data_IF_622332756802
#
_entry.id   IF_622332756802
#
_cell.length_a   1.000
_cell.length_b   1.000
_cell.length_c   1.000
_cell.angle_alpha   90.00
_cell.angle_beta   90.00
_cell.angle_gamma   90.00
#
_symmetry.space_group_name_H-M   'P 1'
#
loop_
_entity.id
_entity.type
_entity.pdbx_description
1 polymer ?
#
# COMPACT_ATOMS: atom_id res chain seq x y z
N UNK A 1 25.58 -59.55 8.21
CA UNK A 1 24.48 -58.59 8.88
C UNK A 1 24.03 -57.11 9.75
N UNK A 2 25.58 -56.92 10.55
CA UNK A 2 25.67 -55.64 10.37
C UNK A 2 25.18 -54.51 9.59
N UNK A 3 26.18 -54.48 8.31
CA UNK A 3 26.15 -54.05 7.20
C UNK A 3 24.87 -53.76 6.47
N UNK A 4 23.78 -54.54 6.72
CA UNK A 4 22.52 -54.38 5.86
C UNK A 4 21.56 -53.43 6.97
N UNK A 5 21.86 -53.83 8.38
CA UNK A 5 21.20 -52.90 9.52
C UNK A 5 21.35 -52.09 9.24
N UNK A 6 22.89 -51.38 9.30
CA UNK A 6 23.61 -49.66 8.91
C UNK A 6 22.98 -49.05 8.15
N UNK A 7 22.56 -49.74 6.85
CA UNK A 7 21.93 -49.13 5.44
C UNK A 7 20.48 -48.86 5.44
N UNK A 8 20.09 -49.90 6.07
CA UNK A 8 18.43 -50.15 6.17
C UNK A 8 18.41 -48.23 7.42
N UNK A 9 19.43 -48.14 8.69
CA UNK A 9 18.95 -47.44 9.47
C UNK A 9 19.05 -45.73 8.77
N UNK A 10 20.26 -45.60 7.86
CA UNK A 10 20.54 -44.48 7.12
C UNK A 10 19.57 -44.32 5.96
N UNK A 11 18.92 -45.39 5.68
CA UNK A 11 17.48 -44.81 4.39
C UNK A 11 16.77 -44.30 5.29
N UNK A 12 16.54 -44.93 7.00
CA UNK A 12 15.16 -44.59 7.16
C UNK A 12 15.47 -43.43 7.87
N UNK A 13 17.02 -42.96 8.42
CA UNK A 13 16.39 -41.90 9.04
C UNK A 13 16.53 -40.67 7.68
N UNK A 14 17.21 -41.19 6.50
CA UNK A 14 17.14 -40.24 5.37
C UNK A 14 15.75 -39.92 4.69
N UNK A 15 15.11 -40.81 5.05
CA UNK A 15 13.29 -40.97 5.02
C UNK A 15 12.69 -39.98 6.34
N UNK A 16 13.24 -39.83 7.24
CA UNK A 16 12.49 -39.06 8.38
C UNK A 16 12.99 -37.78 8.37
N UNK A 17 13.97 -37.89 7.11
CA UNK A 17 15.05 -36.38 7.16
C UNK A 17 14.48 -35.86 5.71
N UNK A 18 13.56 -35.94 5.13
CA UNK A 18 12.83 -35.72 3.80
C UNK A 18 12.14 -34.35 4.91
N UNK A 19 12.82 -33.11 4.46
CA UNK A 19 12.20 -31.74 4.51
C UNK A 19 11.03 -31.95 3.90
N UNK A 20 9.72 -32.50 4.89
CA UNK A 20 8.16 -32.49 4.43
C UNK A 20 8.39 -30.57 3.88
N UNK A 21 7.97 -30.09 3.17
CA UNK A 21 7.85 -28.88 2.17
C UNK A 21 6.54 -28.47 3.25
N UNK A 22 5.86 -28.20 4.29
CA UNK A 22 4.90 -27.98 4.27
C UNK A 22 4.73 -27.04 3.41
N UNK A 23 3.72 -27.23 1.87
CA UNK A 23 3.45 -26.49 1.07
C UNK A 23 2.07 -26.06 1.64
N UNK A 24 0.90 -25.09 1.27
CA UNK A 24 0.06 -24.51 1.50
C UNK A 24 -0.63 -23.87 0.51
N UNK A 25 -1.89 -24.32 0.03
CA UNK A 25 -2.58 -23.74 -1.28
C UNK A 25 -3.18 -22.41 -0.78
N UNK A 26 -2.35 -21.28 -1.41
CA UNK A 26 -3.02 -19.82 -0.47
C UNK A 26 -3.70 -19.02 -1.53
N UNK A 27 -4.86 -18.94 -1.52
CA UNK A 27 -5.39 -17.37 -2.14
C UNK A 27 -5.54 -16.21 -1.73
N UNK A 28 -4.41 -15.24 -2.70
CA UNK A 28 -4.36 -13.82 -2.38
C UNK A 28 -5.28 -12.77 -3.33
N UNK A 29 -5.94 -11.99 -2.29
CA UNK A 29 -6.51 -11.13 -2.76
C UNK A 29 -6.80 -9.47 -2.98
N UNK A 30 -6.34 -8.95 -4.02
CA UNK A 30 -5.86 -7.33 -3.65
C UNK A 30 -6.18 -6.62 -4.61
N UNK A 31 -7.61 -6.61 -4.88
CA UNK A 31 -8.09 -5.89 -6.05
C UNK A 31 -8.11 -4.32 -6.30
N UNK A 32 -7.47 -3.92 -5.43
CA UNK A 32 -6.94 -2.28 -5.43
C UNK A 32 -6.28 -1.82 -6.59
N UNK A 33 -6.97 -1.05 -7.72
CA UNK A 33 -6.05 -1.09 -9.30
C UNK A 33 -4.80 0.41 -9.00
N UNK A 34 -4.60 0.51 -7.82
CA UNK A 34 -3.34 1.46 -7.18
C UNK A 34 -2.13 0.48 -6.97
N UNK A 35 -1.15 0.67 -8.35
CA UNK A 35 0.04 -0.27 -7.82
C UNK A 35 0.68 -0.33 -6.24
N UNK A 36 0.49 0.65 -6.07
CA UNK A 36 1.24 0.82 -4.38
C UNK A 36 1.03 0.08 -3.76
N UNK A 37 -0.64 -0.43 -3.48
CA UNK A 37 -1.03 -1.31 -2.75
C UNK A 37 -0.62 -2.85 -2.85
N UNK A 38 -0.61 -3.08 -4.49
CA UNK A 38 -0.24 -4.66 -4.56
C UNK A 38 1.63 -4.64 -4.39
N UNK A 39 2.07 -3.85 -4.39
CA UNK A 39 3.67 -3.94 -4.01
C UNK A 39 4.31 -4.10 -2.54
N UNK A 40 2.93 -3.74 -1.84
CA UNK A 40 2.98 -4.32 -0.36
C UNK A 40 3.02 -5.51 0.11
N UNK A 41 2.54 -6.30 -1.22
CA UNK A 41 2.91 -7.54 -0.48
C UNK A 41 3.13 -8.59 -1.38
N UNK A 42 3.64 -7.84 -2.97
CA UNK A 42 4.07 -8.67 -4.11
C UNK A 42 5.45 -9.37 -3.19
N UNK A 43 6.09 -8.78 -2.81
CA UNK A 43 7.81 -9.79 -2.56
C UNK A 43 7.13 -11.08 -1.14
N UNK A 44 6.33 -10.28 -0.16
CA UNK A 44 5.41 -11.59 0.59
C UNK A 44 5.44 -12.95 -0.53
N UNK A 45 4.30 -12.32 -1.10
CA UNK A 45 3.92 -13.78 -1.93
C UNK A 45 4.33 -14.64 -2.48
N UNK A 46 5.58 -13.83 -3.06
CA UNK A 46 6.56 -14.41 -4.01
C UNK A 46 7.22 -15.33 -3.28
N UNK A 47 7.76 -14.54 -1.64
CA UNK A 47 8.23 -15.45 -1.63
C UNK A 47 7.58 -16.69 -0.92
N UNK A 48 6.21 -16.52 -0.08
CA UNK A 48 5.79 -17.75 -0.02
C UNK A 48 6.05 -19.17 -1.25
N UNK A 49 5.45 -18.59 -2.64
CA UNK A 49 5.81 -19.44 -3.81
C UNK A 49 7.16 -19.66 -3.96
N UNK A 50 7.96 -19.28 -3.40
CA UNK A 50 9.49 -19.44 -3.55
C UNK A 50 9.87 -20.32 -2.68
N UNK A 51 9.25 -20.82 -1.39
CA UNK A 51 9.36 -21.53 -0.19
C UNK A 51 8.03 -22.80 -0.46
N UNK A 52 7.37 -23.19 -2.01
CA UNK A 52 6.85 -24.00 -1.88
C UNK A 52 5.45 -23.94 -1.54
N UNK A 53 4.85 -23.15 -1.23
CA UNK A 53 3.53 -22.46 -1.22
C UNK A 53 2.77 -22.72 -2.32
N UNK A 54 1.33 -22.82 -2.83
CA UNK A 54 0.80 -22.71 -4.12
C UNK A 54 -0.09 -21.17 -4.11
N UNK A 55 0.40 -20.04 -4.34
CA UNK A 55 -0.10 -18.68 -4.58
C UNK A 55 -0.93 -18.80 -5.46
N UNK A 56 -2.03 -18.18 -5.44
CA UNK A 56 -3.34 -17.79 -6.45
C UNK A 56 -3.66 -16.08 -5.86
N UNK A 57 -3.01 -15.57 -6.91
CA UNK A 57 -3.13 -14.07 -7.01
C UNK A 57 -3.90 -13.45 -7.28
N UNK A 58 -4.98 -12.88 -7.35
CA UNK A 58 -6.33 -12.20 -7.68
C UNK A 58 -6.09 -10.59 -7.61
N UNK A 59 -5.50 -10.70 -8.27
CA UNK A 59 -5.18 -8.55 -8.86
C UNK A 59 -5.16 -7.96 -9.70
N UNK A 60 -5.02 -6.76 -10.72
CA UNK A 60 -4.35 -5.56 -10.92
C UNK A 60 -3.20 -6.13 -11.63
N UNK A 61 -2.17 -6.39 -10.96
CA UNK A 61 -0.76 -6.86 -11.56
C UNK A 61 0.02 -8.27 -11.61
N UNK A 62 -0.86 -8.69 -12.58
CA UNK A 62 -0.18 -10.53 -13.07
C UNK A 62 0.97 -10.05 -13.16
N UNK A 63 2.64 -11.11 -12.59
CA UNK A 63 3.82 -11.18 -12.83
C UNK A 63 3.76 -11.24 -14.31
N UNK A 64 5.12 -10.24 -14.70
CA UNK A 64 5.68 -10.37 -16.26
C UNK A 64 6.12 -11.64 -16.40
N UNK A 65 6.87 -12.00 -16.13
CA UNK A 65 7.18 -13.76 -15.88
C UNK A 65 6.76 -14.26 -15.17
N UNK A 66 6.34 -15.80 -15.40
CA UNK A 66 5.92 -16.73 -15.35
C UNK A 66 6.74 -17.30 -14.01
N UNK A 67 6.47 -17.37 -12.45
CA UNK A 67 6.59 -18.15 -11.24
C UNK A 67 6.28 -19.50 -11.25
N UNK A 68 6.90 -20.27 -10.95
CA UNK A 68 7.00 -21.22 -10.04
C UNK A 68 5.57 -21.22 -9.29
N UNK A 69 4.46 -22.19 -8.72
CA UNK A 69 3.60 -22.03 -7.73
C UNK A 69 2.93 -21.25 -7.21
N UNK A 70 2.69 -19.88 -8.42
CA UNK A 70 2.43 -18.65 -8.42
C UNK A 70 1.23 -18.51 -9.75
N UNK A 71 -0.45 -18.42 -9.27
CA UNK A 71 -1.21 -18.32 -10.44
C UNK A 71 -1.72 -17.08 -10.04
N UNK A 72 -1.96 -16.55 -11.18
CA UNK A 72 -2.30 -14.78 -11.68
C UNK A 72 -3.53 -15.21 -11.76
N UNK A 73 -4.78 -14.55 -11.29
CA UNK A 73 -5.92 -14.16 -12.13
C UNK A 73 -6.22 -12.98 -12.06
N UNK A 74 -6.38 -12.01 -13.33
CA UNK A 74 -5.80 -10.77 -13.66
C UNK A 74 -7.22 -10.31 -13.54
N UNK A 75 -7.20 -9.12 -12.71
CA UNK A 75 -8.30 -7.63 -12.87
C UNK A 75 -7.92 -6.98 -13.64
N UNK A 76 -8.91 -7.01 -15.23
CA UNK A 76 -8.86 -5.86 -15.68
C UNK A 76 -9.30 -4.35 -15.16
N UNK A 77 -8.61 -3.62 -15.32
CA UNK A 77 -8.98 -2.33 -14.90
C UNK A 77 -8.58 -1.18 -15.94
N UNK A 78 -9.85 -0.35 -16.46
CA UNK A 78 -9.99 0.82 -17.33
C UNK A 78 -8.65 1.92 -16.61
N UNK A 79 -7.78 2.07 -17.42
CA UNK A 79 -6.80 3.18 -16.82
C UNK A 79 -7.49 4.55 -16.26
N UNK A 80 -8.37 4.56 -17.70
CA UNK A 80 -8.39 6.33 -17.53
C UNK A 80 -9.51 6.43 -16.66
N UNK A 81 -10.56 5.48 -16.22
CA UNK A 81 -11.18 5.26 -14.60
C UNK A 81 -10.66 5.42 -13.79
N UNK A 82 -9.45 5.07 -12.92
CA UNK A 82 -8.44 5.07 -12.20
C UNK A 82 -8.15 6.61 -12.20
N UNK A 83 -7.34 6.91 -13.29
CA UNK A 83 -6.58 8.43 -13.25
C UNK A 83 -8.02 9.50 -12.79
N UNK A 84 -9.36 9.00 -13.50
CA UNK A 84 -10.31 10.22 -13.13
C UNK A 84 -10.37 9.75 -11.37
N UNK A 85 -10.56 9.08 -11.21
CA UNK A 85 -11.16 8.78 -9.97
C UNK A 85 -10.41 9.29 -8.33
N UNK A 86 -8.82 9.39 -9.20
CA UNK A 86 -7.59 10.41 -8.36
C UNK A 86 -8.19 11.64 -8.56
N UNK A 87 -8.19 11.90 -9.99
CA UNK A 87 -8.33 13.63 -10.02
C UNK A 87 -10.04 14.29 -9.20
N UNK A 88 -11.03 13.28 -9.29
CA UNK A 88 -12.05 14.06 -8.45
C UNK A 88 -11.47 13.38 -6.95
N UNK A 89 -11.18 12.55 -6.70
CA UNK A 89 -10.50 12.23 -5.22
C UNK A 89 -9.66 13.98 -4.81
N UNK A 90 -9.08 14.44 -5.39
CA UNK A 90 -8.53 15.52 -5.43
C UNK A 90 -9.12 16.58 -4.88
N UNK A 91 -10.04 16.84 -5.89
CA UNK A 91 -11.47 17.65 -5.73
C UNK A 91 -12.34 17.88 -4.51
N UNK A 92 -12.53 16.63 -5.09
CA UNK A 92 -13.96 15.93 -3.43
C UNK A 92 -13.47 15.71 -2.25
N UNK A 93 -12.33 15.61 -1.74
CA UNK A 93 -11.72 15.70 -0.55
C UNK A 93 -11.74 17.17 -0.06
N UNK A 94 -11.69 18.22 -0.65
CA UNK A 94 -11.74 19.13 -0.43
C UNK A 94 -12.71 19.84 -0.15
N UNK A 95 -13.96 19.43 -0.32
CA UNK A 95 -15.66 19.54 0.01
C UNK A 95 -16.07 19.00 0.94
N UNK A 96 -15.51 18.12 2.06
CA UNK A 96 -16.22 17.19 3.29
C UNK A 96 -16.20 16.24 3.75
N UNK A 97 -16.20 15.68 4.66
CA UNK A 97 -16.34 14.23 5.32
C UNK A 97 -16.81 13.47 4.63
N UNK A 98 -18.38 13.44 4.56
CA UNK A 98 -19.27 12.77 3.64
C UNK A 98 -19.33 12.96 2.34
N UNK A 99 -18.54 13.57 1.54
CA UNK A 99 -18.03 13.45 0.28
C UNK A 99 -16.79 12.41 0.17
N UNK A 100 -15.99 12.92 1.00
CA UNK A 100 -15.07 11.56 1.04
C UNK A 100 -15.34 9.99 0.96
N UNK A 101 -15.95 9.84 2.28
CA UNK A 101 -16.91 8.51 2.59
C UNK A 101 -17.82 8.03 1.53
N UNK A 102 -18.13 8.86 0.73
CA UNK A 102 -19.15 8.70 -0.65
C UNK A 102 -17.78 7.95 -1.57
N UNK A 103 -16.80 9.01 -1.93
CA UNK A 103 -15.92 8.36 -2.48
C UNK A 103 -15.22 6.98 -2.27
N UNK A 104 -14.46 6.66 -0.93
CA UNK A 104 -14.45 5.74 -0.55
C UNK A 104 -15.76 4.46 -1.21
N UNK A 105 -16.63 4.17 -0.84
CA UNK A 105 -17.74 3.53 -0.57
C UNK A 105 -18.07 3.12 -2.40
N UNK A 106 -18.08 4.25 -3.31
CA UNK A 106 -18.26 4.16 -4.83
C UNK A 106 -16.86 3.32 -5.22
N UNK A 107 -15.90 3.66 -4.64
CA UNK A 107 -14.17 3.21 -5.09
C UNK A 107 -14.45 1.70 -4.35
N UNK A 108 -14.89 1.22 -3.45
CA UNK A 108 -14.86 0.05 -2.72
C UNK A 108 -15.83 -1.06 -3.45
N UNK A 109 -16.67 -0.38 -4.09
CA UNK A 109 -18.12 -0.90 -4.53
C UNK A 109 -17.40 -1.48 -5.98
N UNK A 110 -16.44 0.02 -7.04
CA UNK A 110 -16.03 -0.96 -8.14
C UNK A 110 -15.27 -1.84 -8.14
N UNK A 111 -14.43 -1.36 -6.98
CA UNK A 111 -13.46 -2.75 -6.63
C UNK A 111 -13.68 -4.33 -6.76
N UNK A 112 -14.75 -3.68 -5.51
CA UNK A 112 -15.09 -5.12 -5.20
C UNK A 112 -15.94 -6.16 -6.82
N UNK A 113 -16.88 -5.20 -7.46
CA UNK A 113 -17.80 -5.39 -8.77
C UNK A 113 -16.86 -6.27 -9.97
N UNK A 114 -15.58 -5.45 -9.98
CA UNK A 114 -14.25 -6.03 -10.59
C UNK A 114 -14.12 -7.06 -10.67
N UNK A 115 -13.70 -7.47 -9.51
CA UNK A 115 -13.67 -9.13 -8.94
C UNK A 115 -14.60 -10.07 -8.93
N UNK A 116 -15.93 -9.70 -8.30
CA UNK A 116 -16.83 -10.49 -8.88
C UNK A 116 -17.56 -10.48 -10.37
N UNK A 117 -16.82 -9.61 -11.16
CA UNK A 117 -17.58 -9.83 -12.22
C UNK A 117 -16.56 -10.67 -13.43
N UNK A 118 -15.57 -10.94 -13.06
CA UNK A 118 -14.26 -11.45 -13.71
C UNK A 118 -14.29 -12.95 -13.96
N UNK A 119 -14.72 -13.37 -14.64
CA UNK A 119 -14.40 -14.60 -15.10
C UNK A 119 -14.08 -15.68 -14.60
N UNK A 120 -12.56 -15.79 -14.40
CA UNK A 120 -11.48 -16.68 -14.19
C UNK A 120 -12.32 -16.57 -12.14
N UNK A 121 -12.50 -15.41 -11.69
CA UNK A 121 -12.59 -15.40 -10.29
C UNK A 121 -13.78 -16.39 -9.67
N UNK A 122 -15.34 -16.21 -10.78
CA UNK A 122 -16.20 -16.51 -10.77
C UNK A 122 -16.20 -18.31 -10.86
N UNK A 123 -15.42 -18.56 -12.08
CA UNK A 123 -15.00 -20.26 -11.85
C UNK A 123 -14.49 -20.87 -10.68
N UNK A 124 -13.46 -19.93 -10.21
CA UNK A 124 -12.63 -20.09 -9.16
C UNK A 124 -13.56 -20.42 -7.97
N UNK A 125 -14.37 -19.45 -7.91
CA UNK A 125 -15.41 -19.08 -6.65
C UNK A 125 -16.66 -20.66 -6.70
N UNK A 126 -16.64 -20.26 -7.97
CA UNK A 126 -18.16 -21.82 -8.11
C UNK A 126 -17.06 -23.56 -7.97
N UNK A 127 -15.57 -23.40 -7.59
CA UNK A 127 -14.51 -24.69 -8.53
C UNK A 127 -14.94 -25.45 -7.06
N UNK A 128 -14.63 -26.70 -7.00
CA UNK A 128 -14.48 -27.61 -5.89
C UNK A 128 -12.82 -26.73 -5.25
N UNK A 129 -11.98 -26.14 -6.07
CA UNK A 129 -10.83 -25.82 -5.20
C UNK A 129 -11.07 -25.55 -3.81
N UNK A 130 -10.19 -26.01 -3.28
CA UNK A 130 -10.07 -25.54 -1.41
C UNK A 130 -8.30 -25.29 -0.98
N UNK A 131 -8.47 -24.24 0.02
CA UNK A 131 -7.27 -23.66 0.33
C UNK A 131 -6.88 -23.34 1.37
N UNK A 132 -5.66 -23.84 2.46
CA UNK A 132 -5.40 -23.85 3.25
C UNK A 132 -5.33 -22.06 3.94
N UNK A 133 -5.24 -21.11 3.14
CA UNK A 133 -4.97 -19.83 3.80
C UNK A 133 -5.81 -19.23 2.86
N UNK A 134 -6.49 -17.96 3.38
CA UNK A 134 -6.62 -16.86 2.52
C UNK A 134 -5.98 -15.41 2.95
N UNK A 135 -5.59 -14.84 2.11
CA UNK A 135 -4.55 -13.47 2.13
C UNK A 135 -5.41 -12.30 1.31
N UNK A 136 -5.80 -11.50 2.53
CA UNK A 136 -7.00 -10.24 1.80
C UNK A 136 -6.46 -8.95 1.90
N UNK A 137 -6.49 -8.11 1.26
CA UNK A 137 -6.74 -6.62 1.44
C UNK A 137 -7.92 -6.48 2.34
N UNK A 138 -7.10 -5.94 3.45
CA UNK A 138 -8.30 -5.16 4.30
C UNK A 138 -8.81 -3.67 4.15
N UNK A 139 -10.01 -3.66 3.32
CA UNK A 139 -9.94 -2.06 2.58
C UNK A 139 -11.39 -1.98 1.95
N UNK A 140 -12.34 -1.90 3.04
CA UNK A 140 -13.59 -2.03 2.98
C UNK A 140 -14.65 -2.96 1.86
N UNK A 141 -14.26 -3.81 2.11
CA UNK A 141 -14.69 -4.98 1.01
C UNK A 141 -15.00 -6.31 1.57
N UNK A 142 -16.16 -5.89 2.53
CA UNK A 142 -16.45 -7.01 3.28
C UNK A 142 -16.96 -8.59 2.70
N UNK A 143 -17.99 -8.28 1.58
CA UNK A 143 -18.07 -9.40 0.39
C UNK A 143 -17.07 -10.68 0.21
N UNK A 144 -15.74 -9.94 0.04
CA UNK A 144 -15.09 -10.42 -0.32
C UNK A 144 -14.04 -11.51 1.07
N UNK A 145 -14.00 -10.52 2.35
CA UNK A 145 -14.05 -11.37 3.85
C UNK A 145 -14.70 -12.88 3.74
N UNK A 146 -15.54 -12.89 2.85
CA UNK A 146 -16.96 -14.20 3.12
C UNK A 146 -15.96 -15.00 2.36
N UNK A 147 -14.87 -15.42 2.05
CA UNK A 147 -14.19 -15.90 0.91
C UNK A 147 -13.56 -16.96 2.02
N UNK A 148 -13.57 -16.53 3.76
CA UNK A 148 -12.49 -17.45 4.19
C UNK A 148 -13.79 -18.74 5.15
N UNK A 149 -14.97 -18.24 4.72
CA UNK A 149 -15.98 -18.89 5.40
C UNK A 149 -16.49 -20.17 3.86
N UNK A 150 -16.48 -19.80 2.61
CA UNK A 150 -16.94 -20.32 1.47
C UNK A 150 -16.11 -21.16 0.90
N UNK A 151 -14.67 -21.04 0.83
CA UNK A 151 -13.53 -21.66 1.53
C UNK A 151 -13.02 -22.43 2.18
N UNK A 152 -13.91 -22.22 3.73
CA UNK A 152 -13.74 -23.15 5.06
C UNK A 152 -11.95 -22.47 5.26
N UNK A 153 -11.31 -21.48 5.02
CA UNK A 153 -10.09 -21.45 5.09
C UNK A 153 -9.71 -20.26 6.52
N UNK A 154 -8.88 -20.11 7.30
CA UNK A 154 -8.15 -19.22 8.21
C UNK A 154 -7.85 -17.85 6.90
N UNK A 155 -9.42 -16.74 7.67
CA UNK A 155 -8.43 -15.25 6.80
C UNK A 155 -7.68 -14.77 7.58
N UNK A 156 -6.72 -14.29 6.78
CA UNK A 156 -5.58 -13.15 7.05
C UNK A 156 -5.63 -11.76 6.28
N UNK A 157 -5.68 -10.58 7.51
CA UNK A 157 -5.98 -9.39 6.66
C UNK A 157 -4.22 -8.86 6.34
N UNK A 158 -4.45 -8.22 5.14
CA UNK A 158 -3.51 -7.15 5.01
C UNK A 158 -4.31 -5.65 4.89
N UNK A 159 -3.70 -4.41 6.20
CA UNK A 159 -3.84 -3.17 5.60
C UNK A 159 -2.57 -2.57 5.07
N UNK A 160 -2.42 -1.76 3.55
CA UNK A 160 -1.80 -1.56 3.04
C UNK A 160 -1.19 -0.04 3.52
N UNK A 161 -2.36 0.49 4.18
CA UNK A 161 -2.39 2.25 4.57
C UNK A 161 -1.68 2.52 5.95
N UNK A 162 -1.57 1.19 6.86
CA UNK A 162 -2.15 0.89 8.19
C UNK A 162 -2.95 0.79 8.94
N UNK A 163 -3.19 1.26 10.62
CA UNK A 163 -4.70 1.05 10.73
C UNK A 163 -5.65 2.07 11.11
N UNK A 164 -7.03 1.93 11.18
CA UNK A 164 -7.89 2.97 11.71
C UNK A 164 -9.05 1.85 12.64
N UNK A 165 -9.85 2.94 13.07
CA UNK A 165 -11.23 2.40 13.96
C UNK A 165 -11.98 1.06 12.92
N UNK A 166 -11.76 1.07 11.72
CA UNK A 166 -12.72 0.13 10.81
C UNK A 166 -11.89 -1.22 10.75
N UNK A 167 -10.86 -1.28 10.66
CA UNK A 167 -9.53 -2.00 10.65
C UNK A 167 -9.85 -3.07 11.79
N UNK A 168 -9.59 -2.20 12.86
CA UNK A 168 -9.30 -1.96 14.24
C UNK A 168 -10.33 -3.16 14.90
N UNK A 169 -11.66 -3.12 14.33
CA UNK A 169 -13.13 -3.84 14.27
C UNK A 169 -12.81 -5.45 13.91
N UNK A 170 -11.36 -5.61 12.84
CA UNK A 170 -11.92 -6.94 12.02
C UNK A 170 -10.69 -7.56 13.32
N UNK A 171 -10.36 -7.51 14.28
CA UNK A 171 -9.38 -7.95 15.12
C UNK A 171 -10.03 -8.22 17.03
N UNK A 172 -11.19 -7.06 17.16
CA UNK A 172 -11.72 -6.55 18.63
C UNK A 172 -10.32 -5.73 18.97
N UNK A 173 -9.55 -5.12 17.93
CA UNK A 173 -8.86 -4.07 18.96
C UNK A 173 -9.57 -2.57 19.26
N UNK A 174 -9.35 -2.31 20.52
CA UNK A 174 -9.49 -0.96 20.96
C UNK A 174 -9.26 -0.04 20.45
N UNK A 175 -9.41 1.22 19.74
CA UNK A 175 -8.83 2.12 19.44
C UNK A 175 -9.26 3.38 20.02
N UNK A 176 -8.54 4.06 20.78
CA UNK A 176 -8.80 4.93 21.97
C UNK A 176 -8.82 6.52 21.64
N UNK A 177 -9.79 6.89 21.08
CA UNK A 177 -9.87 7.83 20.02
C UNK A 177 -9.63 9.37 20.80
N UNK A 178 -9.58 9.79 22.15
CA UNK A 178 -8.66 10.76 22.97
C UNK A 178 -7.41 10.71 22.40
N UNK A 179 -6.21 10.06 21.52
CA UNK A 179 -4.70 10.14 21.67
C UNK A 179 -4.22 9.60 20.28
N UNK A 180 -5.36 8.45 19.40
CA UNK A 180 -5.20 7.90 18.35
C UNK A 180 -5.96 8.60 17.56
N UNK A 181 -5.10 9.22 16.50
CA UNK A 181 -5.87 10.24 15.55
C UNK A 181 -6.43 9.50 13.77
N UNK A 182 -7.54 9.58 13.65
CA UNK A 182 -8.02 9.35 12.59
C UNK A 182 -7.19 9.41 11.49
N UNK A 183 -6.61 8.48 10.75
CA UNK A 183 -5.68 8.09 9.63
C UNK A 183 -6.35 9.14 8.29
N UNK A 184 -7.52 9.69 8.13
CA UNK A 184 -8.29 10.70 7.37
C UNK A 184 -9.13 11.99 7.51
N UNK A 185 -8.21 11.89 8.94
CA UNK A 185 -8.35 13.34 9.80
C UNK A 185 -7.12 14.67 9.74
N UNK A 186 -6.72 15.63 10.77
CA UNK A 186 -6.01 16.24 10.49
C UNK A 186 -5.44 16.63 12.14
N UNK A 187 -5.56 15.47 12.67
CA UNK A 187 -5.03 15.86 14.25
C UNK A 187 -3.70 14.89 14.49
N UNK A 188 -3.20 15.51 15.68
CA UNK A 188 -1.85 14.67 15.89
C UNK A 188 -2.25 13.65 17.06
N UNK A 189 -1.57 12.87 17.40
CA UNK A 189 -1.84 12.14 18.89
C UNK A 189 -1.64 12.65 20.31
N UNK A 190 -1.35 14.60 20.37
CA UNK A 190 -1.29 14.56 20.99
C UNK A 190 -2.57 16.04 21.31
N UNK A 191 -3.73 16.08 21.03
CA UNK A 191 -4.91 16.50 21.23
C UNK A 191 -5.16 17.35 22.27
N UNK A 192 -5.63 18.62 22.11
CA UNK A 192 -6.31 19.18 23.03
C UNK A 192 -7.76 19.29 23.46
N UNK A 193 -8.90 19.39 23.75
CA UNK A 193 -10.08 19.07 23.79
C UNK A 193 -10.92 18.99 22.83
N UNK A 194 -10.52 20.25 22.06
CA UNK A 194 -11.66 20.42 20.79
C UNK A 194 -10.87 19.46 19.27
N UNK A 195 -9.78 19.40 19.60
CA UNK A 195 -9.34 18.13 18.53
C UNK A 195 -9.59 17.14 18.46
N UNK A 196 -9.53 16.30 19.89
CA UNK A 196 -10.53 15.19 20.66
C UNK A 196 -11.55 14.96 19.93
N UNK A 197 -12.42 16.15 20.74
CA UNK A 197 -13.80 16.26 19.54
C UNK A 197 -13.84 15.96 18.16
N UNK A 198 -13.10 16.70 17.56
CA UNK A 198 -13.29 16.98 15.83
C UNK A 198 -12.36 15.36 16.01
N UNK A 199 -11.42 14.75 16.63
CA UNK A 199 -11.09 13.29 16.28
C UNK A 199 -12.50 12.36 16.14
N UNK A 200 -13.37 12.45 17.24
CA UNK A 200 -14.23 11.88 17.91
C UNK A 200 -15.22 11.98 16.59
N UNK A 201 -15.70 12.82 16.23
CA UNK A 201 -16.39 13.07 15.36
C UNK A 201 -16.30 12.51 13.84
N UNK A 202 -14.90 12.49 13.60
CA UNK A 202 -14.34 11.98 12.14
C UNK A 202 -14.15 10.17 12.20
N UNK A 203 -13.88 9.63 13.39
CA UNK A 203 -14.17 8.41 13.62
C UNK A 203 -15.16 7.50 13.61
N UNK A 204 -16.56 8.53 14.27
CA UNK A 204 -17.76 8.62 14.44
C UNK A 204 -18.71 7.95 13.25
N UNK A 205 -18.02 9.37 12.25
CA UNK A 205 -18.54 9.20 10.94
C UNK A 205 -18.49 8.28 10.10
N UNK A 206 -16.98 7.93 10.21
CA UNK A 206 -16.28 6.45 9.26
C UNK A 206 -16.78 5.38 10.13
N UNK A 207 -16.82 5.00 11.23
CA UNK A 207 -17.68 3.73 11.56
C UNK A 207 -19.40 3.43 11.33
N UNK A 208 -20.22 4.54 11.74
CA UNK A 208 -21.39 4.91 11.41
C UNK A 208 -21.85 4.66 9.47
N UNK A 209 -20.78 5.27 8.75
CA UNK A 209 -21.01 5.19 7.50
C UNK A 209 -20.48 3.97 7.01
N UNK A 210 -19.42 2.96 8.03
CA UNK A 210 -19.33 1.54 7.32
C UNK A 210 -20.23 0.59 7.43
N UNK A 211 -20.66 0.95 9.05
CA UNK A 211 -22.09 0.14 9.31
C UNK A 211 -23.37 0.35 8.67
N UNK A 212 -23.60 1.69 8.55
CA UNK A 212 -25.06 1.45 7.68
C UNK A 212 -24.94 1.83 6.36
N UNK A 213 -23.82 2.12 5.61
CA UNK A 213 -23.85 2.50 4.29
C UNK A 213 -22.89 1.53 3.57
N UNK A 214 -21.52 0.56 4.03
CA UNK A 214 -20.60 0.16 3.17
C UNK A 214 -20.94 -1.38 3.47
N UNK A 215 -21.14 -1.51 4.54
CA UNK A 215 -21.46 -2.85 4.48
C UNK A 215 -23.17 -3.30 4.31
N UNK A 216 -24.34 -2.96 4.52
CA UNK A 216 -25.28 -2.90 3.85
C UNK A 216 -24.86 -3.48 2.65
N UNK A 217 -24.55 -2.42 1.61
CA UNK A 217 -24.33 -2.31 -0.14
C UNK A 217 -23.40 -3.68 -0.54
N UNK A 218 -21.90 -3.52 0.38
CA UNK A 218 -21.82 -5.55 0.37
C UNK A 218 -22.32 -6.24 0.71
N UNK A 219 -23.08 -6.77 1.26
CA UNK A 219 -24.28 -7.30 1.96
C UNK A 219 -24.93 -7.77 0.51
N UNK A 220 -25.25 -6.98 0.05
CA UNK A 220 -25.97 -7.22 -1.46
C UNK A 220 -25.26 -7.99 -2.27
N UNK A 221 -23.85 -7.42 -2.38
CA UNK A 221 -23.40 -8.02 -3.54
C UNK A 221 -22.90 -9.62 -2.97
N UNK A 222 -22.68 -9.88 -1.41
CA UNK A 222 -22.22 -11.07 -0.61
C UNK A 222 -23.42 -12.07 -1.61
N UNK A 223 -24.95 -11.82 -1.52
CA UNK A 223 -26.03 -12.87 -1.46
C UNK A 223 -26.32 -12.36 -3.33
N UNK A 224 -25.45 -12.04 -4.09
CA UNK A 224 -25.46 -11.66 -5.27
C UNK A 224 -24.65 -12.52 -5.74
N UNK A 225 -23.29 -12.80 -5.20
CA UNK A 225 -22.40 -13.45 -6.16
C UNK A 225 -21.98 -14.66 -5.30
N UNK A 226 -22.29 -15.32 -4.16
CA UNK A 226 -21.71 -16.41 -3.23
C UNK A 226 -22.76 -17.40 -3.31
N UNK A 227 -23.08 -18.82 -3.93
CA UNK A 227 -23.79 -19.69 -4.17
C UNK A 227 -24.39 -19.82 -2.91
N UNK A 228 -24.16 -19.84 -1.83
CA UNK A 228 -24.68 -20.20 -0.41
C UNK A 228 -24.80 -19.27 0.39
N UNK A 229 -24.90 -17.70 -0.20
CA UNK A 229 -24.86 -16.74 0.57
C UNK A 229 -26.25 -16.71 1.79
N UNK A 230 -25.91 -16.92 3.25
CA UNK A 230 -26.15 -17.32 4.37
C UNK A 230 -25.92 -15.97 5.82
N UNK A 231 -24.51 -15.79 5.57
CA UNK A 231 -24.47 -14.95 6.80
C UNK A 231 -24.30 -13.66 6.67
N UNK A 232 -24.14 -12.94 7.85
CA UNK A 232 -24.76 -11.84 7.80
C UNK A 232 -23.08 -11.01 7.66
N UNK A 233 -22.74 -10.21 7.15
CA UNK A 233 -21.45 -9.33 6.87
C UNK A 233 -21.04 -8.89 8.04
N UNK A 234 -20.89 -8.81 9.13
CA UNK A 234 -21.19 -8.04 10.12
C UNK A 234 -20.34 -9.14 11.07
N UNK A 235 -20.67 -10.41 10.99
CA UNK A 235 -20.41 -11.35 11.88
C UNK A 235 -18.80 -12.26 11.35
N UNK A 236 -18.82 -12.46 9.72
CA UNK A 236 -17.76 -12.33 8.61
C UNK A 236 -16.69 -11.39 9.26
N UNK A 237 -16.53 -9.92 9.60
CA UNK A 237 -16.22 -9.22 9.87
C UNK A 237 -15.04 -9.68 10.90
N UNK A 238 -15.25 -10.70 12.32
CA UNK A 238 -14.72 -11.36 13.30
C UNK A 238 -13.74 -12.01 13.12
N UNK A 239 -14.18 -13.13 11.73
CA UNK A 239 -12.95 -13.90 11.89
C UNK A 239 -11.80 -14.41 11.22
N UNK A 240 -10.88 -12.63 10.92
CA UNK A 240 -9.77 -12.42 10.98
C UNK A 240 -8.67 -12.62 12.14
N UNK A 241 -8.27 -14.01 11.88
CA UNK A 241 -7.20 -14.51 12.43
C UNK A 241 -5.89 -14.28 12.54
N UNK A 242 -5.15 -13.07 11.73
CA UNK A 242 -4.61 -12.26 11.69
C UNK A 242 -4.41 -11.15 10.94
N UNK A 243 -4.07 -10.05 11.51
CA UNK A 243 -4.40 -8.88 10.48
C UNK A 243 -2.72 -7.98 10.79
N UNK A 244 -2.04 -8.21 9.34
CA UNK A 244 -1.22 -7.04 9.16
C UNK A 244 -1.11 -5.70 8.74
N UNK A 245 -0.12 -4.91 9.77
CA UNK A 245 -0.33 -3.26 9.54
C UNK A 245 0.80 -2.90 8.61
N UNK A 246 0.83 -2.36 7.55
CA UNK A 246 1.87 -1.27 7.24
C UNK A 246 2.15 0.19 8.06
N UNK A 247 2.73 -0.59 8.59
CA UNK A 247 3.20 0.80 9.70
C UNK A 247 4.18 0.04 10.49
N UNK A 248 4.56 0.99 11.46
CA UNK A 248 5.81 0.74 12.61
C UNK A 248 5.78 1.46 13.49
N UNK A 249 5.78 1.36 15.18
CA UNK A 249 6.09 1.77 16.14
C UNK A 249 7.03 2.81 16.32
N UNK A 250 8.03 2.51 15.34
CA UNK A 250 9.71 3.63 15.24
C UNK A 250 9.07 4.95 14.83
N UNK A 251 8.10 5.19 13.35
CA UNK A 251 7.69 6.22 12.49
C UNK A 251 6.49 6.54 12.94
N UNK A 252 5.38 5.50 13.26
CA UNK A 252 3.91 5.67 13.78
C UNK A 252 3.57 6.27 15.02
N UNK A 253 2.34 6.93 15.28
CA UNK A 253 1.75 7.06 16.42
C UNK A 253 1.92 5.95 17.50
N UNK A 254 2.04 6.14 19.01
CA UNK A 254 1.83 5.08 19.65
C UNK A 254 0.29 4.38 20.00
N UNK A 255 0.36 3.42 19.30
CA UNK A 255 -1.57 2.75 19.45
C UNK A 255 -1.56 1.40 20.23
N UNK A 256 -2.00 1.00 21.10
CA UNK A 256 -2.78 -0.37 21.46
C UNK A 256 -2.42 -0.60 20.37
N UNK A 257 -2.41 -2.37 20.60
CA UNK A 257 -2.69 -3.65 19.68
C UNK A 257 -2.70 -4.97 20.08
N UNK A 258 -3.49 -5.89 19.61
CA UNK A 258 -4.09 -6.76 20.24
C UNK A 258 -2.86 -8.11 19.63
N UNK A 259 -2.47 -9.40 19.80
CA UNK A 259 -1.49 -10.08 20.03
C UNK A 259 -1.57 -10.33 18.23
N UNK A 260 -2.69 -10.57 17.53
CA UNK A 260 -2.93 -10.62 16.13
C UNK A 260 -3.20 -9.38 15.16
N UNK A 261 -2.40 -8.69 15.76
CA UNK A 261 -2.72 -7.49 14.85
C UNK A 261 -0.74 -7.23 14.77
N UNK A 262 -0.42 -7.20 13.77
CA UNK A 262 1.17 -6.91 13.96
C UNK A 262 1.72 -6.37 12.65
N UNK A 263 2.61 -5.16 13.49
CA UNK A 263 2.85 -4.20 12.43
C UNK A 263 4.10 -4.66 11.70
N UNK A 264 4.42 -4.39 10.07
CA UNK A 264 5.12 -5.21 8.98
C UNK A 264 5.22 -4.46 8.10
N UNK A 265 5.43 -2.42 8.64
CA UNK A 265 6.11 -1.95 7.40
C UNK A 265 7.40 -2.14 6.79
N UNK A 266 7.83 -2.14 5.91
CA UNK A 266 8.89 -2.50 4.86
C UNK A 266 8.91 -3.86 4.21
N UNK A 267 8.08 -4.89 4.43
CA UNK A 267 7.84 -5.83 3.95
C UNK A 267 8.30 -5.88 2.31
N UNK A 268 7.24 -4.75 1.50
CA UNK A 268 8.19 -4.50 0.21
C UNK A 268 9.79 -3.81 -0.27
N UNK A 269 10.61 -3.53 1.03
CA UNK A 269 11.68 -2.98 0.55
C UNK A 269 12.83 -3.82 0.84
N UNK A 270 13.42 -4.18 -0.09
CA UNK A 270 14.56 -5.75 0.24
C UNK A 270 16.17 -4.88 0.93
N UNK A 271 16.65 -6.00 1.87
CA UNK A 271 17.35 -5.81 2.16
C UNK A 271 18.67 -5.65 1.53
N UNK A 272 19.06 -6.00 0.48
CA UNK A 272 19.90 -5.43 -0.41
C UNK A 272 19.65 -4.89 -1.35
N UNK A 273 19.85 -3.73 -1.51
CA UNK A 273 19.89 -3.03 -2.80
C UNK A 273 20.08 -3.47 -4.10
N UNK A 274 19.31 -3.31 -5.09
CA UNK A 274 19.84 -3.85 -6.53
C UNK A 274 20.47 -2.55 -6.84
N UNK A 275 21.62 -2.78 -8.14
CA UNK A 275 22.27 -2.01 -8.91
C UNK A 275 21.53 -1.00 -9.80
N UNK A 276 21.82 0.37 -9.51
CA UNK A 276 21.08 1.09 -10.36
C UNK A 276 21.34 0.61 -12.13
N UNK A 277 20.25 1.50 -12.99
CA UNK A 277 20.42 1.20 -14.28
C UNK A 277 21.74 2.37 -14.68
N UNK A 278 22.85 1.84 -15.33
CA UNK A 278 24.47 2.60 -15.53
C UNK A 278 23.91 4.23 -15.47
N UNK A 279 22.76 4.54 -16.53
CA UNK A 279 22.83 5.68 -16.65
C UNK A 279 22.18 6.72 -15.30
N UNK A 280 21.61 6.50 -14.71
CA UNK A 280 21.07 6.56 -13.44
C UNK A 280 22.23 6.60 -12.35
N UNK A 281 23.10 6.14 -12.22
CA UNK A 281 24.00 5.44 -11.27
C UNK A 281 25.03 7.00 -12.05
N UNK A 282 25.16 6.84 -13.56
CA UNK A 282 26.27 7.64 -13.28
C UNK A 282 25.91 9.30 -13.59
N UNK A 283 24.73 9.45 -13.44
CA UNK A 283 24.13 10.60 -13.68
C UNK A 283 24.42 10.77 -11.89
N UNK A 284 23.78 10.53 -11.04
CA UNK A 284 24.01 11.08 -9.42
C UNK A 284 25.46 11.23 -9.27
N UNK A 285 26.56 9.81 -9.71
CA UNK A 285 27.83 9.94 -9.46
C UNK A 285 28.16 11.50 -9.76
N UNK A 286 27.87 12.28 -11.48
CA UNK A 286 28.14 13.07 -11.56
C UNK A 286 27.95 14.39 -10.42
N UNK A 287 26.91 14.75 -9.52
CA UNK A 287 26.55 15.68 -9.02
C UNK A 287 27.69 15.58 -7.81
N UNK A 288 28.90 16.61 -7.65
CA UNK A 288 29.41 16.40 -6.26
C UNK A 288 28.95 16.40 -5.29
N UNK A 289 27.56 17.81 -5.05
CA UNK A 289 26.80 17.84 -4.06
C UNK A 289 26.12 17.00 -3.66
N UNK A 290 26.20 15.73 -4.56
CA UNK A 290 24.77 14.93 -3.88
C UNK A 290 23.64 15.01 -4.67
N UNK A 291 22.88 14.28 -4.85
CA UNK A 291 21.66 14.09 -5.85
C UNK A 291 20.29 14.19 -4.99
N UNK A 292 19.15 14.79 -5.42
CA UNK A 292 17.90 14.66 -4.97
C UNK A 292 16.90 13.73 -5.79
N UNK A 293 16.02 12.76 -4.78
CA UNK A 293 15.07 12.15 -5.57
C UNK A 293 14.04 12.76 -5.52
N UNK A 294 12.78 12.88 -6.27
CA UNK A 294 11.62 13.56 -6.31
C UNK A 294 10.56 12.54 -7.08
N UNK A 295 9.47 12.14 -6.58
CA UNK A 295 8.32 11.32 -6.59
C UNK A 295 7.15 11.86 -6.15
N UNK A 296 6.02 11.95 -7.20
CA UNK A 296 4.59 12.13 -6.29
C UNK A 296 4.15 11.10 -6.08
N UNK A 297 4.17 9.81 -5.90
CA UNK A 297 4.08 8.51 -6.33
C UNK A 297 3.46 7.64 -7.62
N UNK A 298 2.35 7.17 -7.24
CA UNK A 298 2.11 5.90 -8.32
C UNK A 298 0.29 6.88 -9.26
N UNK A 299 -0.30 7.62 -8.29
CA UNK A 299 -1.08 8.21 -8.33
C UNK A 299 -1.41 9.85 -9.21
N UNK A 300 -0.30 10.29 -8.57
CA UNK A 300 -0.44 11.85 -8.90
C UNK A 300 0.74 11.74 -9.67
N UNK A 301 0.36 11.93 -11.42
CA UNK A 301 1.17 12.53 -12.23
C UNK A 301 1.46 13.65 -12.41
N UNK A 302 2.86 13.47 -12.59
CA UNK A 302 3.62 15.07 -12.40
C UNK A 302 3.73 15.58 -14.32
N UNK A 303 2.97 14.48 -15.20
CA UNK A 303 3.10 15.40 -16.40
C UNK A 303 1.49 15.72 -16.54
N UNK A 304 0.68 15.61 -15.61
CA UNK A 304 -0.99 16.11 -15.57
C UNK A 304 -0.92 17.61 -14.93
N UNK A 305 0.39 17.75 -14.24
CA UNK A 305 0.54 19.13 -13.18
C UNK A 305 0.25 20.25 -14.28
N UNK A 306 -0.57 21.48 -14.05
CA UNK A 306 -0.74 22.47 -14.63
C UNK A 306 0.77 23.42 -15.48
N UNK A 307 0.88 23.86 -16.38
CA UNK A 307 1.64 24.60 -16.78
C UNK A 307 3.07 25.15 -15.67
N UNK A 308 2.20 26.26 -14.77
CA UNK A 308 2.88 27.04 -14.41
C UNK A 308 3.54 26.20 -12.95
N UNK A 309 2.65 25.05 -12.66
CA UNK A 309 3.60 24.33 -11.20
C UNK A 309 4.52 23.87 -12.17
N UNK A 310 4.54 23.15 -13.10
CA UNK A 310 5.77 22.40 -13.89
C UNK A 310 6.89 23.51 -13.97
N UNK A 311 6.65 24.81 -14.37
CA UNK A 311 7.65 25.68 -13.90
C UNK A 311 8.43 26.08 -12.92
N UNK A 312 7.41 26.15 -11.80
CA UNK A 312 8.28 26.10 -10.39
C UNK A 312 8.95 25.47 -9.93
N UNK A 313 8.87 23.88 -10.64
CA UNK A 313 9.27 22.93 -10.20
C UNK A 313 10.52 23.30 -10.47
N UNK A 314 10.55 23.50 -11.88
CA UNK A 314 11.91 23.59 -13.41
C UNK A 314 12.67 24.63 -12.42
N UNK A 315 12.08 25.74 -12.05
CA UNK A 315 12.77 26.51 -12.08
C UNK A 315 13.27 26.64 -10.26
N UNK A 316 13.05 26.22 -9.68
CA UNK A 316 14.01 25.53 -8.32
C UNK A 316 14.97 24.55 -8.76
N UNK A 317 14.80 23.37 -9.31
CA UNK A 317 15.65 22.89 -9.18
C UNK A 317 16.63 23.22 -10.21
N UNK A 318 16.34 23.77 -11.23
CA UNK A 318 17.37 24.22 -11.88
C UNK A 318 18.74 25.27 -11.51
N UNK A 319 17.71 25.82 -10.28
CA UNK A 319 18.60 27.11 -9.56
C UNK A 319 19.89 26.38 -8.07
N UNK A 320 19.19 25.11 -8.43
CA UNK A 320 20.10 23.93 -7.16
C UNK A 320 21.55 23.28 -7.76
N UNK A 321 22.51 23.46 -6.83
CA UNK A 321 23.88 23.09 -7.35
C UNK A 321 23.85 21.33 -7.03
N UNK A 322 22.72 20.29 -7.65
CA UNK A 322 22.85 19.37 -7.20
C UNK A 322 22.03 18.68 -8.45
N UNK A 323 21.94 17.66 -8.80
CA UNK A 323 21.42 16.87 -9.70
C UNK A 323 19.83 16.07 -8.98
N UNK A 324 18.97 16.16 -10.03
CA UNK A 324 17.43 15.74 -9.38
C UNK A 324 17.08 14.49 -10.38
N UNK A 325 17.01 13.48 -9.86
CA UNK A 325 16.04 12.55 -10.64
C UNK A 325 14.59 12.27 -10.32
N UNK A 326 13.71 12.86 -11.17
CA UNK A 326 12.44 13.09 -11.56
C UNK A 326 11.68 11.69 -11.70
N UNK A 327 10.91 11.05 -11.19
CA UNK A 327 9.75 10.62 -11.96
C UNK A 327 8.48 11.42 -12.89
N UNK A 328 8.81 11.10 -13.78
CA UNK A 328 7.85 12.12 -14.77
C UNK A 328 7.01 10.89 -15.73
N UNK A 329 5.67 10.93 -15.85
CA UNK A 329 5.02 10.16 -17.03
C UNK A 329 5.66 9.71 -18.14
N UNK A 330 6.09 11.45 -18.78
CA UNK A 330 6.79 11.31 -20.27
C UNK A 330 8.02 10.70 -20.87
N UNK A 331 8.25 11.05 -21.75
CA UNK A 331 9.37 10.80 -21.95
C UNK A 331 10.39 12.06 -22.44
N UNK A 332 9.65 13.26 -22.15
CA UNK A 332 9.99 14.30 -23.02
C UNK A 332 9.12 15.34 -21.77
N UNK A 333 10.31 16.55 -21.76
CA UNK A 333 9.58 17.35 -20.43
C UNK A 333 10.24 18.77 -21.51
N UNK A 334 9.52 19.37 -21.38
CA UNK A 334 9.76 20.83 -22.61
C UNK A 334 10.88 21.65 -21.66
N UNK A 335 11.79 22.65 -21.77
CA UNK A 335 12.58 23.25 -21.11
C UNK A 335 13.19 22.69 -19.51
N UNK A 336 13.42 21.13 -19.28
CA UNK A 336 13.81 20.08 -18.87
C UNK A 336 15.15 21.00 -18.38
N UNK A 337 15.67 21.21 -17.37
CA UNK A 337 16.98 21.91 -16.68
C UNK A 337 17.89 20.60 -16.82
N UNK A 338 19.26 21.23 -16.97
CA UNK A 338 20.71 19.98 -17.33
C UNK A 338 20.75 19.28 -16.38
N UNK A 339 20.74 19.54 -15.40
CA UNK A 339 20.29 19.29 -13.51
C UNK A 339 19.40 18.19 -13.23
N UNK A 340 18.87 18.09 -14.27
CA UNK A 340 17.34 17.34 -14.19
C UNK A 340 17.48 15.43 -14.68
N UNK A 341 17.23 14.50 -14.47
CA UNK A 341 17.10 12.96 -15.12
C UNK A 341 15.47 12.92 -15.09
N UNK A 342 14.82 12.69 -15.90
CA UNK A 342 13.19 12.26 -16.04
C UNK A 342 13.52 10.66 -16.26
N UNK A 343 12.43 9.66 -15.37
CA UNK A 343 12.10 8.23 -15.88
C UNK A 343 10.69 8.12 -15.54
N UNK A 344 10.09 7.73 -16.44
CA UNK A 344 8.86 6.88 -16.16
C UNK A 344 8.67 6.13 -14.78
N UNK A 345 9.64 5.11 -14.48
CA UNK A 345 10.38 4.41 -13.66
C UNK A 345 11.20 4.37 -13.03
N UNK A 346 11.09 4.19 -11.40
CA UNK A 346 12.51 4.31 -11.00
C UNK A 346 12.78 3.37 -9.86
N UNK A 347 13.54 2.28 -9.43
CA UNK A 347 14.01 1.56 -8.29
C UNK A 347 13.71 2.33 -7.37
N UNK A 348 12.36 2.96 -6.99
CA UNK A 348 12.69 3.96 -5.73
C UNK A 348 13.22 3.53 -4.22
N UNK A 349 13.44 2.00 -3.91
CA UNK A 349 13.99 2.32 -2.80
C UNK A 349 15.38 1.48 -3.15
N UNK A 350 16.15 1.54 -4.33
CA UNK A 350 17.15 1.54 -4.81
C UNK A 350 17.84 2.91 -4.67
N UNK A 351 17.15 3.61 -5.42
CA UNK A 351 17.77 5.59 -5.58
C UNK A 351 17.90 5.80 -4.24
N UNK A 352 16.91 5.68 -3.29
CA UNK A 352 16.99 5.94 -2.11
C UNK A 352 18.11 5.45 -1.10
N UNK A 353 18.52 4.37 -1.45
CA UNK A 353 19.59 3.77 -0.87
C UNK A 353 21.18 3.88 -1.09
N UNK A 354 20.81 4.64 -2.62
CA UNK A 354 22.10 5.35 -2.73
C UNK A 354 23.18 6.47 -2.29
N UNK A 355 24.60 5.82 -1.68
CA UNK A 355 24.93 6.93 -0.64
C UNK A 355 25.09 8.28 -1.44
N UNK A 356 25.17 8.80 -2.30
CA UNK A 356 25.18 10.16 -2.85
C UNK A 356 23.55 10.77 -2.57
N UNK A 357 22.56 9.77 -2.72
CA UNK A 357 20.80 10.59 -2.76
C UNK A 357 20.72 11.19 -1.09
N UNK A 358 20.87 12.16 -1.17
CA UNK A 358 20.50 12.88 0.44
C UNK A 358 19.51 13.42 0.66
N UNK A 359 18.17 13.28 -0.40
CA UNK A 359 16.98 13.94 0.19
C UNK A 359 15.73 13.77 -1.04
N UNK A 360 14.68 13.46 0.09
CA UNK A 360 13.70 12.79 -1.30
C UNK A 360 12.47 13.91 -0.83
N UNK A 361 12.06 14.30 -2.33
CA UNK A 361 10.71 15.10 -2.21
C UNK A 361 9.82 14.46 -2.87
N UNK A 362 8.65 14.19 -1.78
CA UNK A 362 7.78 13.72 -1.97
C UNK A 362 5.88 13.69 -1.69
N UNK A 363 5.19 13.01 -2.01
CA UNK A 363 3.81 13.27 -1.78
C UNK A 363 3.71 13.05 -0.44
N UNK A 364 4.64 12.57 0.18
CA UNK A 364 4.34 12.00 1.85
C UNK A 364 3.27 10.67 1.90
N UNK A 365 3.34 9.53 0.66
CA UNK A 365 2.40 8.38 1.00
C UNK A 365 3.34 7.26 1.68
N UNK A 366 2.47 6.25 2.19
CA UNK A 366 3.14 5.88 3.39
C UNK A 366 4.43 4.89 3.12
N UNK A 367 4.79 4.08 1.61
CA UNK A 367 5.71 3.17 1.38
C UNK A 367 6.39 4.38 1.03
N UNK A 368 6.58 5.62 0.63
CA UNK A 368 7.72 6.45 0.29
C UNK A 368 8.03 6.88 1.40
N UNK A 369 7.52 6.99 2.47
CA UNK A 369 7.76 7.62 4.07
C UNK A 369 8.87 6.49 4.69
N UNK A 370 8.41 5.16 4.61
CA UNK A 370 8.87 3.73 4.92
C UNK A 370 10.04 3.70 4.28
N UNK A 371 10.13 3.79 3.41
CA UNK A 371 11.59 3.86 2.18
C UNK A 371 12.46 5.12 2.69
N UNK A 372 12.15 5.97 3.06
CA UNK A 372 13.03 7.22 3.03
C UNK A 372 13.58 7.22 5.01
N UNK A 373 12.80 6.47 5.55
CA UNK A 373 13.47 6.30 7.27
C UNK A 373 13.75 4.29 7.15
N UNK A 374 13.64 3.99 6.15
CA UNK A 374 14.52 2.87 5.77
C UNK A 374 15.77 3.28 5.61
N UNK A 375 16.21 3.85 4.69
CA UNK A 375 17.05 4.41 4.02
C UNK A 375 18.13 5.97 4.52
N UNK A 376 17.22 6.11 5.79
CA UNK A 376 17.69 7.26 6.29
C UNK A 376 17.77 8.94 5.52
N UNK A 377 16.58 9.12 4.75
CA UNK A 377 16.68 10.18 3.93
C UNK A 377 15.93 11.13 4.49
N UNK A 378 16.03 12.55 4.91
CA UNK A 378 15.04 13.45 5.37
C UNK A 378 14.09 13.63 4.05
N UNK A 379 12.86 14.28 4.12
CA UNK A 379 11.96 14.10 3.26
C UNK A 379 11.55 15.77 3.38
N UNK A 380 11.12 16.57 2.02
CA UNK A 380 10.48 17.09 1.51
C UNK A 380 9.25 16.99 1.17
N UNK A 381 8.03 16.96 1.88
CA UNK A 381 6.78 16.53 1.96
C UNK A 381 6.01 17.34 1.25
N UNK A 382 5.24 17.10 0.20
CA UNK A 382 4.16 17.90 -0.36
C UNK A 382 3.11 17.15 -0.39
N UNK A 383 2.16 17.06 0.54
CA UNK A 383 1.01 15.80 0.81
C UNK A 383 -0.22 16.29 -0.73
N UNK A 384 -0.85 15.61 -1.05
CA UNK A 384 -1.80 15.83 -2.39
C UNK A 384 -2.98 15.73 -1.66
N UNK A 385 -3.50 14.24 -1.08
CA UNK A 385 -4.64 13.59 -0.54
C UNK A 385 -4.67 13.07 0.60
N UNK A 386 -5.61 12.67 1.57
CA UNK A 386 -6.05 11.23 2.06
C UNK A 386 -4.53 11.30 3.25
N UNK A 387 -3.68 10.17 3.64
CA UNK A 387 -3.10 9.83 4.52
C UNK A 387 -2.10 10.92 4.70
N UNK A 388 -1.90 11.17 3.05
CA UNK A 388 -0.46 12.26 2.80
C UNK A 388 -0.42 13.31 3.74
N UNK A 389 -1.15 13.88 4.11
CA UNK A 389 -1.65 15.08 5.32
C UNK A 389 -0.79 14.90 6.38
N UNK A 390 -1.63 13.29 7.09
CA UNK A 390 -1.08 13.50 8.49
C UNK A 390 0.82 12.67 8.38
N UNK A 391 1.02 12.12 7.13
CA UNK A 391 1.62 10.98 7.05
C UNK A 391 3.57 11.90 7.27
N UNK A 392 2.79 13.70 6.31
CA UNK A 392 3.78 14.73 5.87
C UNK A 392 4.35 15.50 7.60
N UNK A 393 3.14 15.49 8.41
CA UNK A 393 2.89 16.50 9.39
C UNK A 393 3.93 15.72 10.20
N UNK A 394 3.58 14.29 10.48
CA UNK A 394 4.65 13.29 11.45
C UNK A 394 5.48 13.48 11.04
N UNK A 395 5.84 13.60 9.45
CA UNK A 395 7.29 13.42 9.40
C UNK A 395 8.21 14.71 9.71
N UNK A 396 7.98 16.23 9.82
CA UNK A 396 8.14 17.46 10.21
C UNK A 396 8.17 17.24 11.84
N UNK A 397 7.18 16.78 12.20
CA UNK A 397 6.92 16.82 14.19
C UNK A 397 8.32 15.51 14.55
N UNK A 398 8.56 14.92 13.62
CA UNK A 398 9.54 13.78 13.97
C UNK A 398 10.58 14.26 13.85
N UNK A 399 10.99 15.27 13.17
CA UNK A 399 12.20 16.31 13.04
C UNK A 399 13.03 15.29 11.46
N UNK A 400 12.14 14.83 10.97
CA UNK A 400 13.17 14.24 9.92
C UNK A 400 12.87 14.55 8.00
N UNK A 401 11.65 15.35 8.20
CA UNK A 401 11.17 16.45 6.91
C UNK A 401 10.85 17.79 7.66
N UNK A 402 10.59 18.66 6.05
CA UNK A 402 9.83 19.64 5.84
C UNK A 402 8.46 19.49 5.05
N UNK A 403 7.46 20.28 5.60
CA UNK A 403 6.29 20.39 4.48
C UNK A 403 5.90 21.56 3.46
N UNK A 404 5.44 21.49 1.87
CA UNK A 404 5.40 22.48 1.50
C UNK A 404 3.90 22.59 0.63
N UNK A 405 3.17 23.36 0.88
CA UNK A 405 1.68 23.35 0.44
C UNK A 405 1.72 23.25 -1.01
N UNK A 406 1.59 21.68 -1.42
CA UNK A 406 1.79 21.40 -2.73
C UNK A 406 0.45 22.24 -4.32
N UNK A 407 -0.49 23.11 -3.39
CA UNK A 407 -1.73 23.64 -4.03
C UNK A 407 -1.14 24.86 -4.73
N UNK A 408 -0.41 25.47 -3.41
CA UNK A 408 0.40 26.93 -3.74
C UNK A 408 1.93 27.19 -3.83
N UNK A 409 2.57 25.99 -3.68
CA UNK A 409 4.22 26.96 -3.53
C UNK A 409 4.62 27.66 -4.93
N UNK A 410 5.94 28.04 -4.60
CA UNK A 410 6.27 29.09 -5.33
C UNK A 410 7.98 28.21 -5.40
N UNK A 411 8.65 28.30 -6.50
CA UNK A 411 10.12 28.13 -6.77
C UNK A 411 11.11 28.75 -5.86
N UNK A 412 11.10 29.45 -5.02
CA UNK A 412 11.66 30.22 -3.86
C UNK A 412 11.17 29.15 -2.69
N UNK A 413 10.21 28.82 -2.44
CA UNK A 413 9.75 28.00 -0.82
C UNK A 413 10.32 26.60 -1.71
N UNK A 414 10.39 26.19 -2.65
CA UNK A 414 10.24 24.69 -3.23
C UNK A 414 12.23 24.46 -2.75
N UNK A 415 12.79 25.72 -3.07
CA UNK A 415 14.47 25.70 -3.33
C UNK A 415 15.08 25.74 -1.97
N UNK A 416 14.18 26.48 -1.00
CA UNK A 416 14.69 27.08 0.02
C UNK A 416 14.61 25.64 1.34
N UNK A 417 13.05 24.91 0.95
CA UNK A 417 12.61 23.79 1.71
C UNK A 417 13.85 22.52 1.80
#
# INVERSE_FOLDING_TARGET
MLLLKSIAATLWILACVTNSVESAKILAVFPFPGPSQYICVQSYLKTLAARGHEVTSVSAFPQKTPLKNFRDITIHIDQSHHDESVIDALDQMSVGKLAELQFVKEYTALTSLLVFNNKDFQQLLHSDEQFDLIIIEAFYQEALYALGKHFKAPLIGVSTFGADIVIDQLVDNISPLAYVPAPSGVNMDRMNFWQRLDNLYTNTMELLYTHLVIIPEQQRYYKKYFPNATLHLTDVRRDFSLLLLNQHYSFSWPRPLVPNAIEVAGMHVENIPKKLPTDMEAFINASPRGAIYFSLGSNVKSAFLPKQKLQEIMNAFASLPVNVLWKFEKTDLADKPKNVFINKWFPQPDVLAHPKVKLFVTHGGMHSLIEAVHHAKPVVGMPVFYDQYLNVEKAVHKGFGVAINFRNFTSAELRDA
#
